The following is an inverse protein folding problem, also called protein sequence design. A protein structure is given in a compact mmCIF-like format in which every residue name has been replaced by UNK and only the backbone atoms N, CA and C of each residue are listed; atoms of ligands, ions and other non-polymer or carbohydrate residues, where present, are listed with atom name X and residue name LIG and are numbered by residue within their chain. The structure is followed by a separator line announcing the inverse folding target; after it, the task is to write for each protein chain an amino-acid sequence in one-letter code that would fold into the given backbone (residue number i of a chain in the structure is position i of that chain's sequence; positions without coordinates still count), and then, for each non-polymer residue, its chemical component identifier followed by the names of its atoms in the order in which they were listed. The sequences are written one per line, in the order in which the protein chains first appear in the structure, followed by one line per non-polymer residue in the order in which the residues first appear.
data_IF_582927676393
#
_entry.id   IF_582927676393
#
_cell.length_a   1.000
_cell.length_b   1.000
_cell.length_c   1.000
_cell.angle_alpha   90.00
_cell.angle_beta   90.00
_cell.angle_gamma   90.00
#
_symmetry.space_group_name_H-M   'P 1'
#
loop_
_entity.id
_entity.type
_entity.pdbx_description
1 polymer ?
#
# COMPACT_ATOMS: atom_id res chain seq x y z
N UNK A 1 16.59 -6.77 -33.03
CA UNK A 1 15.85 -5.70 -32.11
C UNK A 1 16.29 -6.05 -30.65
N UNK A 2 16.59 -5.22 -30.09
CA UNK A 2 17.40 -5.24 -28.83
C UNK A 2 15.94 -5.39 -27.42
N UNK A 3 15.26 -6.15 -26.67
CA UNK A 3 14.27 -5.85 -25.83
C UNK A 3 14.83 -5.07 -24.36
N UNK A 4 14.64 -3.98 -24.41
CA UNK A 4 14.67 -3.49 -23.00
C UNK A 4 13.73 -3.53 -22.40
N UNK A 5 14.32 -4.54 -21.05
CA UNK A 5 13.80 -4.82 -19.90
C UNK A 5 14.14 -3.77 -18.62
N UNK A 6 13.10 -2.99 -17.97
CA UNK A 6 13.90 -2.02 -17.30
C UNK A 6 13.98 -2.35 -16.27
N UNK A 7 14.83 -2.65 -15.06
CA UNK A 7 15.53 -2.99 -14.27
C UNK A 7 14.69 -2.04 -13.04
N UNK A 8 14.47 -3.30 -12.21
CA UNK A 8 14.11 -2.00 -11.00
C UNK A 8 15.12 -1.24 -10.07
N UNK A 9 15.25 0.12 -10.18
CA UNK A 9 16.00 0.87 -9.39
C UNK A 9 15.99 0.73 -8.24
N UNK A 10 16.74 0.03 -7.33
CA UNK A 10 16.92 -0.36 -5.88
C UNK A 10 17.50 0.82 -5.58
N UNK A 11 16.92 1.94 -4.81
CA UNK A 11 17.01 2.83 -4.14
C UNK A 11 18.19 2.83 -2.99
N UNK A 12 18.80 3.06 -2.88
CA UNK A 12 20.12 2.95 -1.80
C UNK A 12 20.41 4.20 -1.14
N UNK A 13 19.99 4.32 0.00
CA UNK A 13 20.31 5.60 0.47
C UNK A 13 22.12 5.96 1.20
N UNK A 14 23.24 6.43 0.56
CA UNK A 14 23.78 6.01 0.86
C UNK A 14 24.23 7.03 2.16
N UNK A 15 24.74 6.83 3.12
CA UNK A 15 25.65 7.27 3.95
C UNK A 15 25.81 6.56 5.74
N UNK A 16 27.21 7.05 5.82
CA UNK A 16 27.93 6.86 6.93
C UNK A 16 28.81 8.23 7.34
N UNK A 17 29.53 8.06 8.63
CA UNK A 17 29.89 7.43 9.47
C UNK A 17 29.36 7.02 10.81
N UNK A 18 29.39 6.97 11.89
CA UNK A 18 30.91 6.16 12.48
C UNK A 18 30.50 4.88 13.40
N UNK A 19 32.11 4.93 14.41
CA UNK A 19 31.82 3.79 14.96
C UNK A 19 31.14 3.53 16.54
N UNK A 20 30.16 2.97 16.71
CA UNK A 20 29.63 2.46 18.18
C UNK A 20 30.16 1.22 18.76
N UNK A 21 30.64 1.34 20.10
CA UNK A 21 31.49 -0.42 20.84
C UNK A 21 30.48 -1.61 20.31
N UNK A 22 31.18 -2.40 20.62
CA UNK A 22 31.27 -3.98 20.67
C UNK A 22 30.32 -4.68 22.01
N UNK A 23 28.49 -5.01 21.75
CA UNK A 23 28.05 -5.81 22.63
C UNK A 23 27.76 -6.88 21.47
N UNK A 24 27.42 -7.73 21.73
CA UNK A 24 27.53 -9.25 20.99
C UNK A 24 25.52 -9.34 21.15
N UNK A 25 24.66 -9.20 19.85
CA UNK A 25 23.79 -9.35 19.88
C UNK A 25 23.64 -11.06 19.83
N UNK A 26 22.86 -11.50 20.96
CA UNK A 26 21.85 -12.98 20.76
C UNK A 26 21.81 -13.27 19.26
N UNK A 27 22.83 -13.98 18.81
CA UNK A 27 22.26 -14.31 17.26
C UNK A 27 20.71 -15.40 16.98
N UNK A 28 19.55 -14.91 18.27
CA UNK A 28 18.48 -15.11 17.54
C UNK A 28 17.81 -15.23 15.99
N UNK A 29 18.09 -15.68 15.55
CA UNK A 29 17.64 -15.31 13.97
C UNK A 29 16.34 -15.06 13.87
N UNK A 30 16.27 -13.50 13.46
CA UNK A 30 15.20 -13.17 12.91
C UNK A 30 14.41 -14.08 12.14
N UNK A 31 13.09 -14.38 12.23
CA UNK A 31 12.57 -15.06 11.91
C UNK A 31 12.01 -14.18 9.98
N UNK A 32 12.65 -14.65 9.15
CA UNK A 32 12.31 -13.39 8.13
C UNK A 32 10.93 -13.47 7.71
N UNK A 33 10.30 -12.47 8.19
CA UNK A 33 9.01 -12.58 7.73
C UNK A 33 8.55 -12.80 5.73
N UNK A 34 8.45 -13.92 5.76
CA UNK A 34 7.85 -14.59 4.27
C UNK A 34 6.63 -13.61 4.06
N UNK A 35 6.60 -12.94 2.63
CA UNK A 35 5.30 -12.45 2.39
C UNK A 35 5.01 -13.30 1.08
N UNK A 36 2.95 -13.79 1.54
CA UNK A 36 2.76 -14.67 1.26
C UNK A 36 1.99 -13.95 0.01
N UNK A 37 1.27 -14.49 -1.23
CA UNK A 37 0.61 -13.97 -2.41
C UNK A 37 -1.03 -14.53 -1.91
N UNK A 38 -1.49 -13.27 -2.17
CA UNK A 38 -3.03 -12.94 -1.68
C UNK A 38 -3.90 -14.18 -2.49
N UNK A 39 -5.08 -14.91 -2.88
CA UNK A 39 -5.69 -15.27 -3.20
C UNK A 39 -6.72 -14.43 -3.67
N UNK A 40 -7.17 -14.28 -4.55
CA UNK A 40 -7.99 -13.30 -5.27
C UNK A 40 -9.31 -14.01 -6.00
N UNK A 41 -10.57 -13.87 -5.44
CA UNK A 41 -11.18 -14.73 -6.54
C UNK A 41 -11.83 -13.58 -7.62
N UNK A 42 -11.73 -14.24 -9.00
CA UNK A 42 -12.01 -12.89 -10.45
C UNK A 42 -13.19 -12.22 -9.93
N UNK A 43 -13.22 -11.13 -10.58
CA UNK A 43 -14.66 -10.23 -10.57
C UNK A 43 -15.21 -9.60 -12.15
N UNK A 44 -15.83 -10.01 -12.32
CA UNK A 44 -17.08 -10.00 -13.68
C UNK A 44 -17.10 -8.72 -13.67
N UNK A 45 -17.91 -8.11 -12.56
CA UNK A 45 -18.33 -6.77 -12.49
C UNK A 45 -17.94 -6.25 -11.19
N UNK A 46 -17.33 -5.02 -10.77
CA UNK A 46 -16.86 -4.47 -9.59
C UNK A 46 -17.12 -4.75 -8.22
N UNK A 47 -16.69 -5.00 -7.00
CA UNK A 47 -17.42 -5.36 -6.20
C UNK A 47 -18.38 -4.58 -5.12
N UNK A 48 -18.44 -3.09 -5.52
CA UNK A 48 -19.28 -2.24 -5.42
C UNK A 48 -20.11 -1.61 -6.39
N UNK A 49 -20.56 -2.60 -7.40
CA UNK A 49 -21.84 -2.47 -8.23
C UNK A 49 -23.42 -2.69 -7.47
N UNK A 50 -23.32 -3.75 -6.39
CA UNK A 50 -24.26 -3.65 -5.63
C UNK A 50 -24.20 -3.72 -3.97
N UNK A 51 -23.14 -3.24 -3.99
CA UNK A 51 -23.05 -3.11 -2.63
C UNK A 51 -24.04 -2.19 -1.95
N UNK A 52 -24.47 -2.46 -0.51
CA UNK A 52 -24.98 -1.22 -0.12
C UNK A 52 -24.35 -0.06 0.11
N UNK A 53 -24.57 1.01 0.42
CA UNK A 53 -23.94 2.31 0.04
C UNK A 53 -23.25 2.51 1.50
N UNK A 54 -21.83 3.41 1.71
CA UNK A 54 -20.78 3.51 2.15
C UNK A 54 -21.71 4.68 3.86
N UNK A 55 -22.88 3.87 3.93
CA UNK A 55 -23.26 4.77 5.26
C UNK A 55 -22.74 5.20 6.40
N UNK A 56 -22.48 6.09 6.64
CA UNK A 56 -21.73 6.46 8.28
C UNK A 56 -22.19 7.60 8.57
N UNK A 57 -23.02 7.25 10.34
CA UNK A 57 -23.72 8.45 10.71
C UNK A 57 -25.02 9.16 10.09
N UNK A 58 -25.55 7.68 9.03
CA UNK A 58 -26.85 8.72 7.89
C UNK A 58 -26.38 9.48 6.64
N UNK A 59 -25.06 9.11 6.61
CA UNK A 59 -24.04 10.24 5.43
C UNK A 59 -23.24 8.92 4.51
N UNK A 60 -23.97 9.23 3.36
CA UNK A 60 -23.58 8.42 2.13
C UNK A 60 -21.63 8.80 1.83
N UNK A 61 -21.02 7.98 2.00
CA UNK A 61 -19.54 8.42 1.84
C UNK A 61 -19.22 7.61 0.27
N UNK A 62 -19.85 7.11 -0.42
CA UNK A 62 -19.46 6.88 -1.78
C UNK A 62 -19.54 8.01 -2.53
N UNK A 63 -20.47 8.71 -2.26
CA UNK A 63 -20.64 10.00 -2.99
C UNK A 63 -19.42 11.30 -2.24
N UNK A 64 -18.69 12.22 -3.09
CA UNK A 64 -17.74 12.79 -3.22
C UNK A 64 -17.87 13.65 -1.97
N UNK A 65 -17.64 14.50 -0.73
CA UNK A 65 -17.73 15.68 0.03
C UNK A 65 -18.47 16.84 -0.70
N UNK A 66 -17.88 16.97 -1.86
CA UNK A 66 -18.48 18.65 -2.17
C UNK A 66 -19.56 18.26 -2.69
N UNK A 67 -19.97 17.24 -3.30
CA UNK A 67 -21.07 17.02 -3.53
C UNK A 67 -22.39 17.04 -2.63
N UNK A 68 -22.04 16.24 -1.46
CA UNK A 68 -22.31 15.89 -0.69
C UNK A 68 -23.09 17.34 0.54
N UNK A 69 -22.00 18.42 0.24
CA UNK A 69 -22.25 19.60 1.64
C UNK A 69 -22.60 20.72 0.26
N UNK A 70 -23.12 20.35 -1.31
CA UNK A 70 -23.66 21.64 -2.24
C UNK A 70 -21.99 22.23 -2.32
N UNK A 71 -20.93 21.84 -1.87
CA UNK A 71 -19.92 22.86 -2.48
C UNK A 71 -19.75 22.92 -3.75
N UNK A 72 -19.68 24.45 -4.41
CA UNK A 72 -19.02 24.48 -5.87
C UNK A 72 -17.54 24.44 -5.93
N UNK A 73 -16.87 23.73 -6.21
CA UNK A 73 -15.45 23.27 -6.61
C UNK A 73 -15.49 24.17 -7.85
N UNK A 74 -14.25 24.92 -7.72
CA UNK A 74 -14.18 26.25 -9.21
C UNK A 74 -12.72 25.48 -10.03
#
# INVERSE_FOLDING_TARGET
SVLNKPEPIVSTPHKKPAPIKEEKPSAEKSAQAKQEVLQFEPVTRGRFEKSEPTIVEGEDLDIPTYLRKNIKVK
#
